data_IF_402811374092
#
_entry.id   IF_402811374092
#
_cell.length_a   1.000
_cell.length_b   1.000
_cell.length_c   1.000
_cell.angle_alpha   90.00
_cell.angle_beta   90.00
_cell.angle_gamma   90.00
#
_symmetry.space_group_name_H-M   'P 1'
#
loop_
_entity.id
_entity.type
_entity.pdbx_description
1 polymer ?
#
# COMPACT_ATOMS: atom_id res chain seq x y z
N UNK A 1 -11.43 -10.21 -20.18
CA UNK A 1 -9.89 -9.56 -19.71
C UNK A 1 -8.90 -8.63 -20.03
N UNK A 2 -9.02 -7.06 -19.00
CA UNK A 2 -8.60 -5.91 -19.08
C UNK A 2 -7.11 -6.25 -18.33
N UNK A 3 -6.02 -5.42 -18.60
CA UNK A 3 -4.96 -5.40 -18.17
C UNK A 3 -4.41 -3.92 -17.90
N UNK A 4 -4.17 -3.16 -16.75
CA UNK A 4 -4.25 -1.43 -16.34
C UNK A 4 -2.84 -1.47 -15.52
N UNK A 5 -2.14 -1.19 -16.40
CA UNK A 5 -1.15 -0.01 -15.80
C UNK A 5 -1.86 0.96 -14.74
N UNK A 6 -1.62 1.33 -13.40
CA UNK A 6 -2.44 2.50 -12.44
C UNK A 6 -1.90 3.62 -13.04
N UNK A 7 -2.53 4.65 -12.96
CA UNK A 7 -1.91 5.87 -13.37
C UNK A 7 -1.47 6.72 -12.03
N UNK A 8 -1.11 6.63 -11.46
CA UNK A 8 -0.07 6.61 -10.16
C UNK A 8 1.47 6.85 -11.15
N UNK A 9 1.87 5.38 -11.93
CA UNK A 9 3.01 4.88 -11.98
C UNK A 9 3.91 4.51 -11.71
N UNK A 10 3.90 4.62 -10.37
CA UNK A 10 4.84 3.99 -9.46
C UNK A 10 3.93 4.47 -7.81
N UNK A 11 3.71 2.86 -7.65
CA UNK A 11 2.94 2.41 -6.37
C UNK A 11 3.90 1.01 -5.77
N UNK A 12 3.63 0.11 -5.96
CA UNK A 12 4.73 -0.59 -6.01
C UNK A 12 5.85 -0.76 -5.83
N UNK A 13 5.94 -0.88 -7.09
CA UNK A 13 7.09 -0.27 -8.34
C UNK A 13 6.74 0.70 -9.44
N UNK A 14 7.38 0.66 -9.79
CA UNK A 14 6.91 1.45 -12.02
C UNK A 14 6.57 0.57 -12.47
N UNK A 15 6.10 -0.88 -12.58
CA UNK A 15 5.50 -1.57 -13.42
C UNK A 15 4.40 -2.26 -13.07
N UNK A 16 3.68 -1.82 -12.22
CA UNK A 16 2.65 -2.43 -11.91
C UNK A 16 1.33 -2.95 -12.49
N UNK A 17 0.84 -3.92 -12.55
CA UNK A 17 -0.28 -4.33 -13.26
C UNK A 17 -1.19 -4.86 -12.65
N UNK A 18 -2.25 -4.62 -13.08
CA UNK A 18 -3.64 -5.29 -12.21
C UNK A 18 -5.03 -5.59 -13.70
N UNK A 19 -5.13 -6.43 -13.20
CA UNK A 19 -5.87 -7.63 -14.13
C UNK A 19 -7.64 -7.84 -13.92
N UNK A 20 -8.60 -7.03 -14.35
CA UNK A 20 -9.56 -7.07 -14.34
C UNK A 20 -10.30 -8.62 -15.14
N UNK A 21 -11.06 -9.09 -14.25
CA UNK A 21 -11.83 -10.21 -15.16
C UNK A 21 -13.57 -10.02 -15.16
N UNK A 22 -13.77 -9.29 -15.99
CA UNK A 22 -14.79 -8.50 -16.06
C UNK A 22 -16.13 -9.40 -15.67
N UNK A 23 -15.93 -10.48 -16.78
CA UNK A 23 -17.15 -11.50 -16.91
C UNK A 23 -17.36 -12.37 -15.75
N UNK A 24 -16.32 -12.21 -14.89
CA UNK A 24 -15.98 -13.61 -13.58
C UNK A 24 -16.40 -12.58 -12.22
N UNK A 25 -16.42 -11.05 -12.30
CA UNK A 25 -16.37 -10.43 -11.16
C UNK A 25 -15.19 -10.20 -10.38
N UNK A 26 -13.74 -10.55 -10.95
CA UNK A 26 -12.60 -10.80 -10.18
C UNK A 26 -11.87 -9.52 -10.42
N UNK A 27 -10.93 -9.06 -9.46
CA UNK A 27 -9.49 -8.06 -9.98
C UNK A 27 -8.92 -9.22 -9.37
N UNK A 28 -7.41 -9.13 -9.77
CA UNK A 28 -5.92 -9.81 -9.00
C UNK A 28 -5.43 -8.23 -9.23
N UNK A 29 -4.80 -7.88 -8.30
CA UNK A 29 -3.90 -6.57 -7.90
C UNK A 29 -2.42 -6.49 -7.93
N UNK A 30 -1.90 -7.77 -7.99
CA UNK A 30 -0.72 -7.92 -7.77
C UNK A 30 -0.19 -6.85 -6.33
N UNK A 31 1.28 -7.24 -6.33
CA UNK A 31 1.75 -6.59 -5.14
C UNK A 31 1.09 -4.86 -4.53
N UNK A 32 0.15 -4.43 -5.50
CA UNK A 32 -0.35 -3.63 -4.86
C UNK A 32 -1.27 -3.23 -3.64
N UNK A 33 -2.08 -4.76 -3.29
CA UNK A 33 -2.75 -5.34 -1.75
C UNK A 33 -1.90 -6.69 -1.69
N UNK A 34 -1.59 -6.29 -0.31
CA UNK A 34 -1.28 -7.83 0.72
C UNK A 34 -2.06 -7.18 1.85
N UNK A 35 -3.19 -8.48 1.76
CA UNK A 35 -4.27 -8.84 2.64
C UNK A 35 -3.68 -9.43 4.02
N UNK A 36 -3.93 -8.64 5.45
CA UNK A 36 -3.85 -8.97 6.24
C UNK A 36 -2.22 -8.50 6.78
N UNK A 37 -1.79 -8.22 5.92
CA UNK A 37 -0.33 -8.01 6.52
C UNK A 37 0.45 -6.55 6.05
N UNK A 38 1.43 -6.00 6.32
CA UNK A 38 2.00 -4.95 5.91
C UNK A 38 2.76 -5.23 4.81
N UNK A 39 2.65 -4.44 3.79
CA UNK A 39 3.19 -4.43 2.24
C UNK A 39 4.65 -4.73 2.17
N UNK A 40 5.42 -4.97 1.32
CA UNK A 40 6.67 -5.00 1.00
C UNK A 40 6.89 -3.53 -0.33
N UNK A 41 7.52 -2.78 0.17
CA UNK A 41 7.44 -1.41 -0.81
C UNK A 41 8.59 -0.96 -1.63
N UNK A 42 9.09 -1.58 -3.04
CA UNK A 42 10.07 -1.23 -3.73
C UNK A 42 10.18 0.20 -4.17
N UNK A 43 11.02 0.74 -2.40
CA UNK A 43 11.50 1.85 -3.02
C UNK A 43 12.72 2.09 -4.05
N UNK A 44 13.35 1.36 -4.65
CA UNK A 44 14.40 1.48 -5.43
C UNK A 44 13.76 1.19 -6.82
N UNK A 45 12.90 0.90 -7.00
CA UNK A 45 11.82 1.10 -8.64
C UNK A 45 11.15 1.93 -8.50
N UNK A 46 11.02 2.64 -7.58
CA UNK A 46 10.25 3.92 -7.59
C UNK A 46 8.89 3.59 -6.60
N UNK A 47 8.61 2.58 -5.82
CA UNK A 47 7.60 2.80 -4.81
C UNK A 47 7.32 2.86 -3.97
N UNK A 48 6.02 3.59 -3.36
CA UNK A 48 5.82 4.50 -1.98
C UNK A 48 4.78 4.38 -1.41
N UNK A 49 4.68 4.79 -0.66
CA UNK A 49 2.92 4.42 0.78
C UNK A 49 1.95 5.49 -0.15
N UNK A 50 2.01 6.48 -1.23
CA UNK A 50 0.92 7.47 -1.61
C UNK A 50 0.74 6.50 -2.78
N UNK A 51 1.92 6.08 -3.75
CA UNK A 51 1.52 5.62 -4.91
C UNK A 51 0.92 4.24 -4.61
N UNK A 52 0.81 3.89 -3.28
CA UNK A 52 -0.12 2.34 -3.11
C UNK A 52 -1.08 2.79 -2.86
N UNK A 53 -1.08 3.82 -2.16
CA UNK A 53 -3.11 4.51 -1.97
C UNK A 53 -3.07 4.37 -3.01
N UNK A 54 -2.88 5.48 -3.92
CA UNK A 54 -3.46 5.58 -5.16
C UNK A 54 -3.91 4.73 -6.40
N UNK A 55 -2.82 3.94 -6.30
CA UNK A 55 -3.16 2.69 -6.94
C UNK A 55 -4.39 1.90 -6.34
N UNK A 56 -3.96 2.08 -5.47
CA UNK A 56 -5.37 0.94 -4.67
C UNK A 56 -6.75 1.57 -5.08
N UNK A 57 -6.84 3.22 -5.11
CA UNK A 57 -8.13 3.83 -5.24
C UNK A 57 -8.55 3.56 -6.56
N UNK A 58 -7.77 3.63 -7.57
CA UNK A 58 -7.62 3.42 -8.76
C UNK A 58 -8.48 1.51 -8.65
N UNK A 59 -8.36 1.20 -7.98
CA UNK A 59 -9.07 -0.27 -8.16
C UNK A 59 -10.19 -0.34 -7.52
N UNK A 60 -10.42 0.27 -6.53
CA UNK A 60 -11.62 0.69 -6.15
C UNK A 60 -13.15 1.61 -6.46
N UNK A 61 -12.34 2.19 -7.55
CA UNK A 61 -13.21 3.13 -8.19
C UNK A 61 -13.94 2.30 -9.51
N UNK A 62 -13.29 0.97 -9.66
CA UNK A 62 -13.72 -0.11 -10.73
C UNK A 62 -14.41 -1.26 -10.33
N UNK A 63 -14.91 -1.12 -9.25
CA UNK A 63 -15.20 -2.27 -8.25
C UNK A 63 -16.63 -2.02 -7.82
N UNK A 64 -17.32 -3.18 -7.67
CA UNK A 64 -18.35 -3.28 -6.79
C UNK A 64 -17.95 -3.86 -5.77
N UNK A 65 -19.27 -4.40 -5.05
CA UNK A 65 -19.36 -4.70 -3.40
C UNK A 65 -19.27 -6.28 -3.70
N UNK A 66 -19.60 -6.95 -4.73
CA UNK A 66 -19.65 -8.41 -5.08
C UNK A 66 -18.42 -9.23 -5.77
N UNK A 67 -17.34 -7.97 -6.21
CA UNK A 67 -15.78 -8.04 -6.86
C UNK A 67 -15.41 -8.74 -5.77
N UNK A 68 -14.85 -9.87 -6.10
CA UNK A 68 -13.79 -10.75 -5.58
C UNK A 68 -12.55 -10.18 -5.85
N UNK A 69 -11.78 -10.12 -4.74
CA UNK A 69 -10.30 -9.33 -4.77
C UNK A 69 -9.36 -9.93 -4.62
N UNK A 70 -8.27 -10.41 -5.59
CA UNK A 70 -7.28 -11.56 -5.43
C UNK A 70 -6.09 -10.41 -5.38
N UNK A 71 -5.36 -10.51 -4.29
CA UNK A 71 -4.36 -10.07 -3.72
C UNK A 71 -3.27 -10.53 -4.35
N UNK A 72 -1.48 -9.62 -4.20
CA UNK A 72 -0.36 -10.76 -4.49
C UNK A 72 -0.10 -11.31 -3.57
N UNK A 73 -0.69 -11.10 -2.38
CA UNK A 73 -0.29 -12.40 -1.17
C UNK A 73 -1.26 -11.77 0.02
N UNK A 74 -1.35 -13.14 0.71
CA UNK A 74 -3.23 -13.24 1.24
C UNK A 74 -3.50 -13.94 1.04
N UNK A 75 -5.10 -14.17 1.48
CA UNK A 75 -6.06 -14.85 0.90
C UNK A 75 -6.96 -13.96 0.04
N UNK A 76 -7.42 -14.52 -0.99
CA UNK A 76 -8.61 -13.98 -1.81
C UNK A 76 -9.90 -13.52 -0.80
N UNK A 77 -10.31 -12.20 -0.92
CA UNK A 77 -10.65 -10.92 -0.25
C UNK A 77 -11.99 -10.54 -0.90
N UNK A 78 -12.41 -9.24 -0.19
CA UNK A 78 -13.62 -8.30 -1.48
C UNK A 78 -12.71 -6.75 -0.72
N UNK A 79 -13.52 -5.92 -1.40
CA UNK A 79 -13.53 -4.72 -1.72
C UNK A 79 -13.32 -4.02 -0.36
N UNK A 80 -14.43 -4.54 0.92
CA UNK A 80 -14.41 -4.06 2.16
C UNK A 80 -12.81 -4.01 2.88
N UNK A 81 -12.19 -5.02 2.50
CA UNK A 81 -10.93 -5.51 3.39
C UNK A 81 -9.95 -4.42 2.27
N UNK A 82 -9.87 -4.54 0.93
CA UNK A 82 -9.22 -3.55 0.31
C UNK A 82 -9.29 -2.08 0.59
N UNK A 83 -10.65 -1.74 1.51
CA UNK A 83 -10.75 -0.69 1.79
C UNK A 83 -9.94 -0.15 2.86
N UNK A 84 -10.35 -1.18 3.96
CA UNK A 84 -8.99 -1.12 5.53
C UNK A 84 -7.64 -1.20 4.63
N UNK A 85 -7.12 -1.94 4.13
CA UNK A 85 -6.00 -1.75 3.43
C UNK A 85 -5.94 -0.24 3.18
N UNK A 86 -6.33 0.47 2.46
CA UNK A 86 -5.85 1.77 1.82
C UNK A 86 -6.27 2.75 3.13
N UNK A 87 -7.06 2.74 4.13
CA UNK A 87 -7.26 3.43 5.10
C UNK A 87 -6.51 3.80 6.05
N UNK A 88 -5.63 2.14 6.24
CA UNK A 88 -3.93 1.76 7.12
C UNK A 88 -3.11 2.21 6.00
N UNK A 89 -3.10 2.76 5.12
CA UNK A 89 -1.83 2.79 4.71
C UNK A 89 -1.94 4.54 4.45
N UNK A 90 -3.43 5.09 4.63
CA UNK A 90 -3.26 6.63 4.53
C UNK A 90 -3.09 7.29 5.68
N UNK A 91 -3.42 6.29 6.96
CA UNK A 91 -3.07 6.52 8.22
C UNK A 91 -1.89 6.68 8.73
N UNK A 92 -1.14 5.46 8.26
CA UNK A 92 0.32 5.64 8.52
C UNK A 92 1.28 6.79 7.78
N UNK A 93 0.82 6.91 6.55
CA UNK A 93 1.71 8.43 5.89
C UNK A 93 1.26 9.26 6.35
N UNK A 94 -0.21 9.85 6.42
CA UNK A 94 -0.79 11.31 7.21
C UNK A 94 0.09 11.43 8.18
N UNK A 95 0.69 10.26 9.05
CA UNK A 95 1.63 10.33 10.38
C UNK A 95 2.81 10.40 10.17
N UNK A 96 3.90 9.68 9.29
CA UNK A 96 5.25 9.81 8.87
C UNK A 96 5.60 11.01 8.10
N UNK A 97 4.45 11.34 6.94
CA UNK A 97 4.85 12.45 5.90
C UNK A 97 5.22 13.89 6.23
N UNK A 98 4.49 14.39 7.72
CA UNK A 98 4.75 15.43 8.34
C UNK A 98 6.10 15.33 9.19
N UNK A 99 6.41 14.04 9.53
CA UNK A 99 7.98 13.80 10.30
C UNK A 99 8.49 13.96 9.36
N UNK A 100 8.80 13.69 7.79
CA UNK A 100 9.73 13.50 6.93
C UNK A 100 9.94 15.16 6.68
N UNK A 101 9.08 15.82 6.36
CA UNK A 101 8.89 17.09 6.20
C UNK A 101 9.43 18.19 6.88
N UNK A 102 9.26 17.83 8.30
CA UNK A 102 10.29 18.54 9.41
C UNK A 102 11.69 17.96 9.77
N UNK A 103 12.14 17.27 8.43
CA UNK A 103 13.43 16.77 8.41
C UNK A 103 13.94 15.54 9.80
N UNK A 104 12.70 15.12 10.48
CA UNK A 104 13.18 14.01 11.34
C UNK A 104 13.91 12.62 10.72
N UNK A 105 14.72 12.04 11.18
CA UNK A 105 15.41 10.75 11.24
C UNK A 105 14.58 10.17 11.09
N UNK A 106 15.27 8.39 10.44
CA UNK A 106 14.40 6.99 10.58
C UNK A 106 14.05 6.82 12.05
N UNK A 107 15.09 6.85 12.72
CA UNK A 107 14.87 6.93 14.04
C UNK A 107 14.12 7.31 15.02
N UNK A 108 14.15 8.86 14.95
CA UNK A 108 12.93 9.68 15.51
C UNK A 108 11.36 9.28 15.02
N UNK A 109 11.22 8.43 13.33
CA UNK A 109 10.15 8.07 12.87
C UNK A 109 9.83 6.74 13.59
N UNK A 110 10.45 5.92 13.73
CA UNK A 110 10.24 4.41 14.39
C UNK A 110 10.09 4.82 15.67
N UNK A 111 10.47 5.60 16.62
CA UNK A 111 10.44 5.96 17.90
C UNK A 111 9.33 6.11 18.10
N UNK A 112 8.78 7.00 17.39
CA UNK A 112 6.97 7.70 17.48
C UNK A 112 5.94 6.54 17.29
N UNK A 113 6.40 5.16 16.80
CA UNK A 113 5.70 4.73 16.44
C UNK A 113 4.57 4.84 15.62
N UNK A 114 4.57 5.15 14.15
CA UNK A 114 3.53 5.86 13.63
C UNK A 114 2.17 4.82 12.95
N UNK A 115 2.95 3.13 13.20
CA UNK A 115 1.60 1.89 12.82
C UNK A 115 1.12 1.66 13.83
N UNK A 116 1.45 1.74 15.19
CA UNK A 116 0.70 1.38 16.15
C UNK A 116 -0.66 0.54 16.49
N UNK A 117 -1.76 1.79 15.90
CA UNK A 117 -2.71 1.90 15.77
C UNK A 117 -3.46 0.44 15.08
N UNK A 118 -2.21 -0.09 13.98
CA UNK A 118 -3.05 -0.98 12.90
C UNK A 118 -1.85 -2.28 13.20
N UNK A 119 -1.21 -2.35 14.13
CA UNK A 119 -0.10 -3.67 14.54
C UNK A 119 -0.98 -5.18 14.73
N UNK A 120 -1.58 -4.78 15.30
CA UNK A 120 -2.51 -5.99 15.82
C UNK A 120 -2.88 -6.82 14.34
N UNK A 121 -3.43 -5.64 13.80
CA UNK A 121 -3.92 -6.73 12.56
C UNK A 121 -2.89 -7.02 11.34
N UNK A 122 -1.85 -6.10 10.92
CA UNK A 122 -1.06 -5.90 10.23
C UNK A 122 0.05 -5.96 10.17
N UNK A 123 0.60 -5.90 11.86
CA UNK A 123 2.24 -5.85 12.22
C UNK A 123 2.37 -7.45 12.68
N UNK A 124 1.94 -8.46 12.27
CA UNK A 124 2.00 -9.49 13.25
C UNK A 124 3.06 -11.04 12.63
N UNK A 125 3.54 -10.32 11.29
CA UNK A 125 3.66 -11.51 10.38
C UNK A 125 5.62 -11.03 9.66
N UNK A 126 6.40 -11.35 9.23
CA UNK A 126 7.36 -11.09 8.70
C UNK A 126 7.59 -9.81 8.78
N UNK A 127 7.24 -9.03 8.01
CA UNK A 127 7.50 -7.32 7.86
C UNK A 127 6.82 -6.48 9.15
N UNK A 128 7.88 -6.67 10.55
CA UNK A 128 7.48 -6.07 11.30
C UNK A 128 7.01 -4.48 11.23
N UNK A 129 6.60 -3.49 12.23
CA UNK A 129 6.24 -2.51 12.16
C UNK A 129 6.94 -1.51 12.10
N UNK A 130 8.32 -1.97 12.71
CA UNK A 130 9.67 -0.60 12.50
C UNK A 130 10.32 -1.11 10.92
N UNK A 131 10.01 -2.32 10.37
CA UNK A 131 10.56 -2.32 8.90
C UNK A 131 9.36 -1.84 8.04
N UNK A 132 8.54 -2.10 8.24
CA UNK A 132 7.50 -1.35 7.27
C UNK A 132 7.44 0.20 7.36
N UNK A 133 7.53 0.66 8.24
CA UNK A 133 8.12 1.84 8.85
C UNK A 133 9.15 2.97 8.20
N UNK A 134 10.71 2.16 8.23
CA UNK A 134 11.29 2.21 7.13
C UNK A 134 10.89 2.73 5.72
N UNK A 135 10.48 1.51 5.35
CA UNK A 135 10.07 1.20 3.66
C UNK A 135 9.27 2.70 3.47
N UNK A 136 7.95 3.05 4.39
CA UNK A 136 7.12 4.56 4.13
C UNK A 136 8.00 5.59 4.08
N UNK A 137 8.46 5.44 5.03
CA UNK A 137 9.80 6.49 5.24
C UNK A 137 10.63 6.94 4.24
N UNK A 138 11.27 6.00 4.11
CA UNK A 138 12.39 5.97 2.30
C UNK A 138 11.42 6.14 1.28
N UNK A 139 10.50 5.91 0.84
CA UNK A 139 9.58 6.17 0.28
C UNK A 139 8.92 7.62 -0.13
N UNK A 140 8.55 8.01 0.89
CA UNK A 140 8.04 9.60 1.06
C UNK A 140 9.31 10.74 1.23
N UNK A 141 10.68 10.21 1.86
CA UNK A 141 11.68 11.08 1.36
C UNK A 141 12.29 10.82 0.14
N UNK A 142 12.12 10.06 -1.12
CA UNK A 142 13.03 10.00 -1.76
C UNK A 142 11.55 10.27 -2.93
N UNK A 143 10.19 10.61 -2.47
CA UNK A 143 9.35 11.02 -3.34
C UNK A 143 9.45 13.03 -3.22
N UNK A 144 9.38 13.36 -2.11
CA UNK A 144 9.06 14.70 -1.85
C UNK A 144 10.40 15.67 -1.85
N UNK A 145 11.69 14.76 -2.08
CA UNK A 145 13.06 15.63 -2.82
C UNK A 145 13.02 16.04 -3.93
N UNK A 146 12.28 15.49 -4.96
CA UNK A 146 12.37 15.67 -6.42
C UNK A 146 11.15 17.25 -6.46
#
# INVERSE_FOLDING_TARGET
MQLVHPAAGSAHTDGDTVVYYRNANIVQTGDLYFEGVYPYIDVPTGGWIDGMIAGCREILARIDDKTLVVPGHGPVTDKAHLEAYVAMLSGISAKITPMVLAGKTLEEVQAAKPTADYDQVWGQNWNKPDVFTELAYNGIAAHLKK
#
